data_IF_255709332376
#
_entry.id   IF_255709332376
#
_cell.length_a   1.000
_cell.length_b   1.000
_cell.length_c   1.000
_cell.angle_alpha   90.00
_cell.angle_beta   90.00
_cell.angle_gamma   90.00
#
_symmetry.space_group_name_H-M   'P 1'
#
loop_
_entity.id
_entity.type
_entity.pdbx_description
1 polymer ?
#
# COMPACT_ATOMS: atom_id res chain seq x y z
N UNK A 1 20.81 4.77 -0.99
CA UNK A 1 19.28 4.51 0.05
C UNK A 1 19.08 6.15 -0.48
N UNK A 2 17.75 6.90 -0.55
CA UNK A 2 17.52 7.79 -0.52
C UNK A 2 16.99 8.40 0.12
N UNK A 3 17.65 8.36 1.20
CA UNK A 3 16.72 9.40 2.96
C UNK A 3 15.76 9.96 2.83
N UNK A 4 14.90 9.74 3.03
CA UNK A 4 13.37 10.45 3.22
C UNK A 4 13.71 11.63 4.44
N UNK A 5 13.59 12.52 4.07
CA UNK A 5 14.22 13.92 5.33
C UNK A 5 13.26 14.54 5.58
N UNK A 6 11.84 13.97 5.23
CA UNK A 6 10.16 14.15 6.33
C UNK A 6 10.63 13.34 7.20
N UNK A 7 9.80 13.22 8.13
CA UNK A 7 8.82 13.33 9.65
C UNK A 7 8.00 11.47 9.81
N UNK A 8 7.51 11.22 8.46
CA UNK A 8 6.79 10.08 7.94
C UNK A 8 7.44 9.03 8.14
N UNK A 9 8.88 8.51 8.50
CA UNK A 9 8.88 7.04 8.59
C UNK A 9 9.08 6.48 7.23
N UNK A 10 9.51 5.12 7.41
CA UNK A 10 10.35 4.85 6.28
C UNK A 10 8.71 3.69 5.23
N UNK A 11 7.54 4.12 5.33
CA UNK A 11 6.49 3.68 4.62
C UNK A 11 6.71 3.39 3.27
N UNK A 12 6.57 4.58 2.78
CA UNK A 12 7.02 4.56 1.38
C UNK A 12 8.10 3.36 0.40
N UNK A 13 9.20 3.59 1.35
CA UNK A 13 10.45 2.56 1.35
C UNK A 13 10.07 1.32 1.81
N UNK A 14 9.46 0.89 2.84
CA UNK A 14 9.09 -0.69 3.08
C UNK A 14 7.36 -1.30 1.59
N UNK A 15 6.62 -0.14 1.44
CA UNK A 15 5.90 -0.71 0.22
C UNK A 15 6.82 -1.03 -1.12
N UNK A 16 7.76 0.02 -1.46
CA UNK A 16 8.89 -0.42 -2.67
C UNK A 16 9.43 -1.73 -2.04
N UNK A 17 9.99 -1.92 -1.02
CA UNK A 17 10.84 -3.10 -0.93
C UNK A 17 9.75 -4.22 -0.89
N UNK A 18 8.92 -4.47 -0.57
CA UNK A 18 7.53 -5.39 -0.59
C UNK A 18 7.44 -5.93 -2.24
N UNK A 19 7.14 -4.89 -2.94
CA UNK A 19 6.82 -4.78 -4.35
C UNK A 19 8.35 -4.94 -4.95
N UNK A 20 9.31 -4.48 -5.34
CA UNK A 20 10.87 -4.75 -5.67
C UNK A 20 12.06 -4.96 -5.57
N UNK A 21 12.01 -5.47 -3.89
CA UNK A 21 13.20 -5.53 -3.58
C UNK A 21 14.03 -6.61 -3.69
N UNK A 22 15.55 -6.60 -3.87
CA UNK A 22 16.40 -7.58 -3.63
C UNK A 22 16.48 -8.40 -5.00
N UNK A 23 16.73 -7.83 -5.75
CA UNK A 23 17.25 -8.15 -7.55
C UNK A 23 18.46 -8.90 -7.13
N UNK A 24 19.52 -7.89 -6.90
CA UNK A 24 20.75 -8.27 -7.15
C UNK A 24 21.26 -7.47 -5.38
N UNK A 25 22.29 -8.18 -5.20
CA UNK A 25 23.00 -8.01 -4.23
C UNK A 25 24.29 -7.38 -4.42
N UNK A 26 25.01 -6.17 -4.27
CA UNK A 26 26.44 -5.64 -4.89
C UNK A 26 27.24 -6.64 -3.92
N UNK A 27 28.18 -6.92 -4.39
CA UNK A 27 29.50 -7.26 -3.55
C UNK A 27 30.53 -6.40 -3.38
N UNK A 28 30.00 -5.03 -3.44
CA UNK A 28 31.55 -4.24 -3.08
C UNK A 28 32.68 -4.00 -4.57
N UNK A 29 33.14 -4.84 -5.37
CA UNK A 29 33.82 -5.12 -6.09
C UNK A 29 33.41 -4.42 -7.16
N UNK A 30 32.38 -4.32 -7.46
CA UNK A 30 31.23 -3.72 -8.84
C UNK A 30 30.32 -4.54 -9.15
N UNK A 31 30.85 -6.16 -8.66
CA UNK A 31 29.66 -7.12 -9.66
C UNK A 31 28.18 -7.47 -8.50
N UNK A 32 27.86 -8.06 -9.15
CA UNK A 32 26.24 -8.18 -8.39
C UNK A 32 25.81 -10.23 -8.31
N UNK A 33 25.85 -10.26 -7.12
CA UNK A 33 24.71 -11.52 -7.16
C UNK A 33 23.56 -11.52 -7.00
N UNK A 34 23.16 -13.01 -7.90
CA UNK A 34 21.04 -12.79 -8.00
C UNK A 34 20.66 -13.26 -6.54
N UNK A 35 20.01 -12.17 -5.70
CA UNK A 35 19.42 -12.19 -4.67
C UNK A 35 18.95 -13.51 -4.19
N UNK A 36 18.39 -14.34 -4.88
CA UNK A 36 17.38 -15.39 -4.72
C UNK A 36 18.34 -16.81 -3.68
N UNK A 37 19.55 -16.51 -4.25
CA UNK A 37 21.12 -17.72 -3.67
C UNK A 37 21.22 -16.77 -2.09
N UNK A 38 21.01 -15.65 -1.96
CA UNK A 38 21.61 -14.96 -0.88
C UNK A 38 20.89 -14.27 0.50
N UNK A 39 19.16 -13.80 -0.11
CA UNK A 39 18.54 -13.26 0.88
C UNK A 39 17.08 -14.46 1.04
N UNK A 40 17.31 -14.35 2.43
CA UNK A 40 15.90 -15.04 2.42
C UNK A 40 14.40 -14.07 2.74
N UNK A 41 14.30 -13.11 1.43
CA UNK A 41 13.57 -12.33 1.11
C UNK A 41 13.45 -11.54 0.04
N UNK A 42 12.55 -11.84 -0.67
CA UNK A 42 12.52 -10.55 -1.69
C UNK A 42 11.12 -10.43 -2.14
N UNK A 43 11.31 -8.90 -2.91
CA UNK A 43 9.88 -8.28 -3.62
C UNK A 43 9.10 -9.27 -4.44
N UNK A 44 8.28 -9.13 -4.82
CA UNK A 44 7.13 -10.00 -5.68
C UNK A 44 7.49 -9.69 -6.92
N UNK A 45 8.26 -8.23 -7.39
CA UNK A 45 7.98 -8.11 -8.91
C UNK A 45 9.63 -8.03 -8.89
N UNK A 46 10.55 -8.51 -8.57
CA UNK A 46 11.97 -8.12 -8.48
C UNK A 46 12.59 -7.43 -9.81
N UNK A 47 11.82 -7.88 -10.87
CA UNK A 47 12.39 -7.06 -12.11
C UNK A 47 11.97 -6.22 -12.40
N UNK A 48 10.95 -5.87 -11.99
CA UNK A 48 9.59 -4.78 -12.26
C UNK A 48 10.73 -2.86 -12.18
N UNK A 49 10.81 -2.17 -12.65
CA UNK A 49 11.17 -0.86 -12.73
C UNK A 49 10.13 -0.05 -12.12
N UNK A 50 10.95 0.54 -11.04
CA UNK A 50 9.65 0.79 -9.98
C UNK A 50 10.35 2.71 -10.23
N UNK A 51 9.11 3.54 -10.28
CA UNK A 51 9.07 4.74 -10.15
C UNK A 51 8.23 5.19 -8.74
N UNK A 52 8.92 5.60 -8.19
CA UNK A 52 8.18 6.49 -6.70
C UNK A 52 8.24 8.10 -6.89
N UNK A 53 7.27 8.19 -6.77
CA UNK A 53 6.62 9.50 -6.66
C UNK A 53 6.06 10.00 -5.33
N UNK A 54 6.95 10.97 -4.53
CA UNK A 54 6.19 11.43 -3.76
C UNK A 54 5.12 12.19 -3.27
N UNK A 55 3.80 12.12 -2.65
CA UNK A 55 3.10 12.60 -2.37
C UNK A 55 2.84 13.24 -1.35
N UNK A 56 3.16 12.60 -0.18
CA UNK A 56 3.30 12.82 1.39
C UNK A 56 4.00 14.63 1.17
N UNK A 57 3.75 15.35 2.39
CA UNK A 57 4.26 16.60 2.59
C UNK A 57 5.43 16.00 3.78
N UNK A 58 5.87 17.11 4.43
CA UNK A 58 6.99 16.95 5.72
C UNK A 58 5.72 17.03 6.74
N UNK A 59 4.82 17.17 6.91
CA UNK A 59 3.92 17.18 8.10
C UNK A 59 2.61 15.89 7.97
N UNK A 60 3.00 14.71 6.63
CA UNK A 60 2.20 13.82 7.30
C UNK A 60 1.13 13.54 6.93
N UNK A 61 0.81 15.02 5.63
CA UNK A 61 -0.63 14.77 4.45
C UNK A 61 -0.17 14.84 3.06
N UNK A 62 -0.71 14.50 2.38
CA UNK A 62 -1.24 14.38 0.99
C UNK A 62 -2.41 15.36 0.58
N UNK A 63 -2.37 16.55 -0.39
CA UNK A 63 -3.18 16.65 -0.31
C UNK A 63 -4.02 15.61 -1.72
N UNK A 64 -5.07 16.04 -2.22
CA UNK A 64 -5.77 15.25 -3.07
C UNK A 64 -5.15 15.27 -4.87
N UNK A 65 -4.56 16.71 -4.85
CA UNK A 65 -4.28 17.53 -6.10
C UNK A 65 -2.93 16.67 -6.25
N UNK A 66 -1.82 16.24 -5.35
CA UNK A 66 -0.24 16.02 -5.38
C UNK A 66 -0.30 14.48 -6.11
N UNK A 67 -1.39 13.36 -5.41
CA UNK A 67 -1.24 12.37 -5.67
C UNK A 67 -2.23 12.30 -7.16
N UNK A 68 -3.41 12.73 -7.55
CA UNK A 68 -3.93 13.06 -8.85
C UNK A 68 -2.48 13.56 -9.63
N UNK A 69 -1.68 14.70 -9.38
CA UNK A 69 -0.79 14.62 -10.45
C UNK A 69 0.08 13.91 -10.79
N UNK A 70 0.37 12.77 -9.87
CA UNK A 70 1.35 11.66 -9.56
C UNK A 70 0.89 10.78 -10.73
N UNK A 71 -0.79 10.38 -10.86
CA UNK A 71 -1.11 9.18 -11.32
C UNK A 71 -1.08 9.95 -12.70
N UNK A 72 -1.54 11.09 -13.23
CA UNK A 72 -1.33 11.67 -14.17
C UNK A 72 0.16 11.36 -15.25
N UNK A 73 1.21 11.78 -14.28
CA UNK A 73 2.58 11.33 -14.61
C UNK A 73 2.73 9.97 -14.86
N UNK A 74 2.05 9.10 -14.04
CA UNK A 74 1.80 7.68 -14.66
C UNK A 74 1.80 7.33 -15.82
N UNK A 75 0.46 7.89 -15.96
CA UNK A 75 0.15 7.67 -17.60
C UNK A 75 1.03 8.45 -18.70
N UNK A 76 1.63 9.49 -18.66
CA UNK A 76 2.32 10.09 -19.27
C UNK A 76 3.50 9.45 -19.32
N UNK A 77 4.31 8.42 -18.31
CA UNK A 77 5.36 7.93 -18.11
C UNK A 77 5.04 6.49 -19.10
N UNK A 78 4.20 6.25 -19.27
CA UNK A 78 3.43 4.59 -19.62
C UNK A 78 3.38 3.54 -18.91
N UNK A 79 3.36 4.09 -17.49
CA UNK A 79 3.51 3.03 -16.51
C UNK A 79 2.29 1.86 -16.57
N UNK A 80 3.10 0.37 -16.51
CA UNK A 80 1.98 -0.72 -16.67
C UNK A 80 0.99 -0.93 -15.50
N UNK A 81 1.49 -0.21 -14.08
CA UNK A 81 0.63 -0.40 -12.73
C UNK A 81 1.07 1.12 -11.89
N UNK A 82 0.34 1.63 -11.45
CA UNK A 82 0.03 2.07 -9.98
C UNK A 82 -0.29 1.76 -8.76
N UNK A 83 0.53 1.59 -7.92
CA UNK A 83 0.39 1.13 -6.17
C UNK A 83 0.03 2.72 -5.37
N UNK A 84 -1.06 2.39 -5.30
CA UNK A 84 -1.87 3.37 -4.16
C UNK A 84 -1.50 2.91 -2.74
N UNK A 85 -0.32 2.58 -1.80
CA UNK A 85 -1.01 2.16 -0.30
C UNK A 85 -0.80 3.27 0.54
N UNK A 86 -1.83 4.45 0.13
CA UNK A 86 -2.54 5.87 1.27
C UNK A 86 -3.99 6.07 0.75
N UNK A 87 -4.09 6.65 1.98
CA UNK A 87 -6.19 6.62 1.64
C UNK A 87 -6.30 7.44 3.45
N UNK A 88 -7.83 7.77 3.14
CA UNK A 88 -8.38 8.20 4.55
C UNK A 88 -9.27 6.76 4.90
N UNK A 89 -8.77 6.28 6.10
CA UNK A 89 -9.94 5.71 7.04
C UNK A 89 -11.40 6.40 6.90
N UNK A 90 -11.99 7.15 6.47
CA UNK A 90 -13.33 7.86 6.22
C UNK A 90 -13.93 7.29 5.48
N UNK A 91 -14.90 6.05 5.54
CA UNK A 91 -15.85 5.58 4.29
C UNK A 91 -16.60 6.48 3.76
N UNK A 92 -17.15 6.04 2.25
CA UNK A 92 -18.07 6.78 1.59
C UNK A 92 -17.60 8.12 1.36
N UNK A 93 -17.03 8.24 1.17
CA UNK A 93 -17.20 10.05 -0.07
C UNK A 93 -17.89 10.31 -0.70
N UNK A 94 -18.66 11.38 -1.22
CA UNK A 94 -19.82 11.72 -2.21
C UNK A 94 -19.48 11.64 -3.39
N UNK A 95 -20.38 11.06 -4.51
CA UNK A 95 -19.94 10.57 -6.05
C UNK A 95 -19.44 12.22 -6.15
N UNK A 96 -20.09 13.34 -6.03
CA UNK A 96 -19.52 14.45 -6.55
C UNK A 96 -18.43 14.83 -6.14
N UNK A 97 -17.35 14.84 -5.00
CA UNK A 97 -16.27 14.54 -4.16
C UNK A 97 -15.38 14.01 -5.07
N UNK A 98 -15.56 12.92 -5.83
CA UNK A 98 -15.11 11.36 -6.47
C UNK A 98 -14.95 11.73 -8.14
N UNK A 99 -15.45 12.50 -8.81
CA UNK A 99 -16.03 13.24 -9.72
C UNK A 99 -14.52 13.34 -10.44
N UNK A 100 -13.37 13.79 -9.55
CA UNK A 100 -12.25 13.97 -10.44
C UNK A 100 -11.69 12.81 -10.63
N UNK A 101 -11.49 11.99 -9.21
CA UNK A 101 -10.99 10.92 -9.24
C UNK A 101 -11.52 9.58 -10.15
N UNK A 102 -12.55 9.77 -10.55
CA UNK A 102 -13.09 8.82 -11.50
C UNK A 102 -12.34 9.54 -12.80
N UNK A 103 -12.86 10.41 -13.27
CA UNK A 103 -11.89 10.88 -14.90
C UNK A 103 -10.47 10.83 -14.60
N UNK A 104 -9.79 10.62 -13.83
CA UNK A 104 -8.58 10.29 -13.53
C UNK A 104 -8.93 8.89 -13.64
N UNK A 105 -8.96 7.52 -13.03
CA UNK A 105 -8.89 6.48 -13.11
C UNK A 105 -9.37 5.70 -14.21
N UNK A 106 -10.42 6.67 -14.89
CA UNK A 106 -11.25 6.27 -16.38
C UNK A 106 -10.22 6.42 -17.22
N UNK A 107 -9.04 7.95 -17.22
CA UNK A 107 -7.83 7.97 -18.10
C UNK A 107 -6.93 6.59 -18.11
N UNK A 108 -6.59 6.18 -16.95
CA UNK A 108 -5.85 4.67 -16.65
C UNK A 108 -6.20 3.94 -17.01
N UNK A 109 -7.39 3.66 -16.89
CA UNK A 109 -8.06 2.38 -17.43
C UNK A 109 -8.12 2.70 -19.09
N UNK A 110 -8.37 3.48 -19.68
CA UNK A 110 -8.06 3.57 -21.31
C UNK A 110 -6.35 3.63 -21.70
N UNK A 111 -5.78 3.96 -20.55
CA UNK A 111 -4.39 4.04 -20.64
C UNK A 111 -3.46 2.21 -20.95
N UNK A 112 -4.46 1.35 -20.24
CA UNK A 112 -4.35 0.20 -20.20
C UNK A 112 -3.53 -0.23 -18.66
N UNK A 113 -3.33 0.69 -18.14
CA UNK A 113 -2.66 1.15 -16.58
C UNK A 113 -3.67 0.28 -15.74
N UNK A 114 -3.14 -0.44 -14.82
CA UNK A 114 -3.82 -1.56 -13.86
C UNK A 114 -3.68 -0.34 -12.22
N UNK A 115 -4.39 -0.15 -11.74
CA UNK A 115 -4.62 0.86 -10.32
C UNK A 115 -4.87 -0.35 -9.12
N UNK A 116 -3.99 -0.34 -8.12
CA UNK A 116 -4.04 -1.09 -6.66
C UNK A 116 -4.39 -0.09 -5.46
N UNK A 117 -5.15 -0.55 -5.00
CA UNK A 117 -5.54 0.61 -3.82
C UNK A 117 -5.41 -0.14 -2.74
N UNK A 118 -4.98 0.66 -1.51
CA UNK A 118 -4.69 -0.40 -0.27
C UNK A 118 -6.43 0.39 0.44
N UNK A 119 -7.30 -1.03 1.11
CA UNK A 119 -8.58 -1.06 1.44
C UNK A 119 -8.65 -0.27 2.88
N UNK A 120 -7.00 0.33 3.67
CA UNK A 120 -6.99 0.80 4.55
C UNK A 120 -6.59 -0.06 6.04
N UNK A 121 -6.62 0.49 6.86
CA UNK A 121 -6.22 -0.11 8.45
C UNK A 121 -7.83 -0.06 9.14
N UNK A 122 -8.72 0.47 8.78
CA UNK A 122 -10.23 0.43 9.85
C UNK A 122 -10.84 -0.73 9.60
N UNK A 123 -10.77 -1.40 10.54
CA UNK A 123 -11.95 -2.47 11.03
C UNK A 123 -13.03 -1.66 11.15
N UNK A 124 -13.10 -1.13 11.78
CA UNK A 124 -14.70 -0.25 11.77
C UNK A 124 -14.88 0.95 11.37
N UNK A 125 -15.56 1.38 10.90
CA UNK A 125 -16.32 3.26 10.55
C UNK A 125 -15.98 3.92 11.77
N UNK A 126 -15.98 3.67 13.57
CA UNK A 126 -16.07 4.22 14.15
C UNK A 126 -15.03 4.21 15.27
N UNK A 127 -14.05 3.99 14.54
CA UNK A 127 -12.77 3.92 14.94
C UNK A 127 -11.76 5.13 14.36
N UNK A 128 -12.46 5.66 13.02
CA UNK A 128 -11.93 7.09 12.97
C UNK A 128 -12.75 7.96 12.88
N UNK A 129 -13.96 8.16 13.25
CA UNK A 129 -15.08 8.82 13.44
C UNK A 129 -15.42 9.06 14.91
N UNK A 130 -15.79 10.87 15.36
CA UNK A 130 -15.89 10.95 16.06
C UNK A 130 -17.97 10.34 16.70
N UNK A 131 -18.34 9.79 15.28
CA UNK A 131 -19.52 9.82 15.29
C UNK A 131 -20.36 8.15 15.74
N UNK A 132 -20.76 7.74 16.39
CA UNK A 132 -21.76 6.43 16.40
C UNK A 132 -22.29 6.25 15.64
N UNK A 133 -23.15 5.49 14.95
CA UNK A 133 -24.19 5.68 14.40
C UNK A 133 -25.33 4.16 15.08
N UNK A 134 -26.41 5.49 15.71
CA UNK A 134 -27.40 4.39 16.19
C UNK A 134 -28.39 3.33 15.90
N UNK A 135 -27.94 3.07 14.73
CA UNK A 135 -28.82 2.46 13.88
C UNK A 135 -28.69 0.70 13.11
N UNK A 136 -26.97 0.31 13.51
CA UNK A 136 -26.87 -0.97 12.90
C UNK A 136 -25.54 -1.36 13.96
N UNK A 137 -25.79 -2.20 14.53
CA UNK A 137 -24.59 -3.28 15.06
C UNK A 137 -23.61 -3.85 14.22
N UNK A 138 -23.77 -3.73 12.75
CA UNK A 138 -22.55 -4.33 12.07
C UNK A 138 -22.47 -3.52 10.89
N UNK A 139 -22.89 -2.39 10.81
CA UNK A 139 -22.53 -1.62 9.92
C UNK A 139 -20.95 -0.99 9.08
N UNK A 140 -20.56 -0.95 10.26
CA UNK A 140 -19.21 -0.49 10.63
C UNK A 140 -18.57 -1.48 10.39
N UNK A 141 -18.53 -3.00 10.16
CA UNK A 141 -17.34 -4.10 9.91
C UNK A 141 -16.80 -4.33 8.53
N UNK A 142 -15.59 -4.34 8.22
CA UNK A 142 -15.17 -4.74 6.93
C UNK A 142 -15.48 -3.25 6.19
N UNK A 143 -14.72 -2.19 6.88
CA UNK A 143 -15.06 -0.47 6.35
C UNK A 143 -14.27 -0.72 5.30
N UNK A 144 -14.15 -0.27 3.85
CA UNK A 144 -12.75 -0.07 2.98
C UNK A 144 -12.82 1.18 2.79
N UNK A 145 -11.62 2.05 3.48
CA UNK A 145 -11.53 3.74 3.27
C UNK A 145 -11.28 4.10 1.79
N UNK A 146 -11.31 5.22 1.72
CA UNK A 146 -11.30 6.29 0.55
C UNK A 146 -9.94 6.19 0.20
N UNK A 147 -8.84 6.39 -1.42
CA UNK A 147 -9.98 5.72 -2.32
C UNK A 147 -9.60 4.28 -2.59
N UNK A 148 -9.81 3.52 -2.06
CA UNK A 148 -9.67 2.28 -1.79
C UNK A 148 -10.94 1.49 -2.73
N UNK A 149 -12.31 2.39 -1.87
CA UNK A 149 -13.57 2.15 -2.61
C UNK A 149 -14.14 2.51 -3.86
N UNK A 150 -12.91 3.57 -4.31
CA UNK A 150 -13.47 3.77 -5.70
C UNK A 150 -13.40 2.45 -6.78
N UNK A 151 -14.65 3.05 -8.01
CA UNK A 151 -14.56 2.29 -9.28
C UNK A 151 -13.29 2.67 -10.15
N UNK A 152 -13.17 1.42 -11.11
CA UNK A 152 -11.81 1.36 -11.95
C UNK A 152 -10.07 1.31 -11.33
N UNK A 153 -10.84 0.86 -10.11
CA UNK A 153 -9.01 0.11 -9.26
C UNK A 153 -9.35 -0.75 -8.43
N UNK A 154 -8.13 -1.37 -8.07
CA UNK A 154 -8.23 -2.81 -7.12
C UNK A 154 -8.29 -2.32 -5.79
N UNK A 155 -9.06 -2.49 -5.27
CA UNK A 155 -9.14 -2.54 -3.94
C UNK A 155 -8.47 -3.73 -3.20
N UNK A 156 -6.86 -3.18 -2.40
CA UNK A 156 -6.44 -4.54 -1.62
C UNK A 156 -6.84 -4.56 -0.27
N UNK A 157 -6.74 -5.84 0.25
CA UNK A 157 -7.18 -5.63 1.84
C UNK A 157 -5.86 -6.60 2.74
N UNK A 158 -5.36 -6.72 3.57
CA UNK A 158 -4.54 -7.60 4.12
C UNK A 158 -5.62 -8.88 4.34
N UNK A 159 -4.60 -10.01 4.39
CA UNK A 159 -4.85 -11.46 4.91
C UNK A 159 -3.93 -11.74 5.87
N UNK A 160 -4.89 -12.38 6.74
CA UNK A 160 -3.75 -13.50 7.97
C UNK A 160 -2.94 -14.19 7.31
N UNK A 161 -2.02 -14.61 7.13
CA UNK A 161 -0.98 -15.38 6.67
C UNK A 161 -1.19 -16.78 7.34
N UNK A 162 -1.10 -17.79 6.53
CA UNK A 162 -1.34 -19.42 7.08
C UNK A 162 -0.38 -19.91 7.73
N UNK A 163 0.46 -19.32 7.55
CA UNK A 163 1.62 -19.79 9.25
C UNK A 163 2.88 -18.87 9.43
N UNK A 164 2.79 -19.13 10.83
CA UNK A 164 3.72 -18.23 11.74
C UNK A 164 5.28 -18.40 11.81
N UNK A 165 6.45 -17.86 11.57
CA UNK A 165 7.65 -17.87 11.45
C UNK A 165 8.15 -17.66 12.78
N UNK A 166 8.40 -17.69 13.31
CA UNK A 166 9.13 -17.03 14.86
C UNK A 166 9.65 -18.25 16.06
N UNK A 167 10.20 -17.40 16.97
CA UNK A 167 10.41 -18.65 18.51
C UNK A 167 8.95 -19.03 19.03
N UNK A 168 9.23 -20.05 19.04
CA UNK A 168 8.30 -20.23 19.88
C UNK A 168 8.51 -21.24 21.10
N UNK A 169 7.30 -21.66 21.59
CA UNK A 169 7.46 -22.93 22.70
C UNK A 169 6.47 -23.93 22.37
N UNK A 170 7.39 -24.90 22.70
CA UNK A 170 5.99 -26.34 22.27
C UNK A 170 5.51 -27.38 23.56
N UNK A 171 3.97 -27.84 23.73
CA UNK A 171 3.82 -28.09 24.40
C UNK A 171 2.81 -28.83 24.12
N UNK A 172 3.00 -30.18 24.43
CA UNK A 172 2.21 -31.62 23.48
C UNK A 172 2.17 -31.54 22.45
N UNK A 173 2.58 -31.36 21.55
CA UNK A 173 3.00 -30.93 19.86
C UNK A 173 2.05 -30.01 19.60
N UNK A 174 2.05 -28.89 20.41
CA UNK A 174 1.69 -27.35 19.90
C UNK A 174 2.66 -26.52 19.71
N UNK A 175 2.55 -25.87 18.71
CA UNK A 175 3.37 -24.60 18.83
C UNK A 175 3.09 -23.38 18.99
N UNK A 176 3.39 -22.88 20.23
CA UNK A 176 2.51 -21.64 20.63
C UNK A 176 4.01 -20.19 20.42
N UNK A 177 3.54 -19.44 18.88
CA UNK A 177 4.67 -18.45 18.74
C UNK A 177 4.46 -17.17 19.74
N UNK A 178 5.33 -16.81 19.93
CA UNK A 178 5.69 -15.32 20.77
C UNK A 178 6.76 -14.41 20.17
N UNK A 179 6.20 -13.39 20.34
CA UNK A 179 7.43 -11.77 19.88
C UNK A 179 7.72 -11.76 20.89
N UNK A 180 9.11 -11.02 21.09
CA UNK A 180 10.22 -10.44 22.47
C UNK A 180 9.85 -9.19 22.59
N UNK A 181 9.08 -8.94 23.07
CA UNK A 181 8.69 -7.36 23.80
C UNK A 181 9.93 -6.52 24.22
#
# INVERSE_FOLDING_TARGET
MVHDNDTQGEHGSHVAGIATANRYIPNGDGTFTPALEAVSTQGVAPDAQLITMKVFGTRGGAYDSDYMAAIEDAIVLDCDSVNLSLGSGSPGTSRNATAVYQAILENLTKAGTVVTMSAGNSGHWFENTPYTYPYAESVSWATNGSPGSYTNSLGVASVDNVGSTGNYVEFAGTKMFYTDT
#
